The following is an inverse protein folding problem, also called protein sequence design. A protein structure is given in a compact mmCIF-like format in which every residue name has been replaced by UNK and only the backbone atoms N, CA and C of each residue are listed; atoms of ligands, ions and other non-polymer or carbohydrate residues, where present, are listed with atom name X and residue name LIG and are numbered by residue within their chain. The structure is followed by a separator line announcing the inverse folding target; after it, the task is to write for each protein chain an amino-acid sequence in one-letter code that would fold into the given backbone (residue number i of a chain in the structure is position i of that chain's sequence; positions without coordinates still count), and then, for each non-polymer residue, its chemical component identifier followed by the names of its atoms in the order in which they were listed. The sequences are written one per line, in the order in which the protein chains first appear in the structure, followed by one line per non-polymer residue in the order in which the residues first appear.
data_IF_851527618595
#
_entry.id   IF_851527618595
#
_cell.length_a   1.000
_cell.length_b   1.000
_cell.length_c   1.000
_cell.angle_alpha   90.00
_cell.angle_beta   90.00
_cell.angle_gamma   90.00
#
_symmetry.space_group_name_H-M   'P 1'
#
loop_
_entity.id
_entity.type
_entity.pdbx_description
1 polymer ?
#
# COMPACT_ATOMS: atom_id res chain seq x y z
N UNK A 1 9.70 4.27 18.39
CA UNK A 1 9.43 4.71 17.33
C UNK A 1 8.62 3.41 16.54
N UNK A 2 7.76 3.71 16.28
CA UNK A 2 6.81 2.44 16.07
C UNK A 2 7.26 2.19 14.49
N UNK A 3 7.81 2.74 13.55
CA UNK A 3 8.66 3.06 12.17
C UNK A 3 9.50 1.59 12.02
N UNK A 4 10.57 1.94 12.93
CA UNK A 4 11.72 1.23 13.34
C UNK A 4 11.25 -0.07 14.00
N UNK A 5 10.04 0.05 15.20
CA UNK A 5 9.74 -1.66 15.42
C UNK A 5 8.58 -2.28 14.42
N UNK A 6 8.25 -1.38 13.31
CA UNK A 6 7.38 -2.44 12.34
C UNK A 6 8.57 -2.57 10.98
N UNK A 7 9.29 -1.81 10.53
CA UNK A 7 10.03 -1.94 9.19
C UNK A 7 11.44 -1.86 9.27
N UNK A 8 11.47 -1.38 10.66
CA UNK A 8 13.11 -1.42 10.75
C UNK A 8 14.22 0.01 10.48
N UNK A 9 15.06 -0.05 10.50
CA UNK A 9 15.83 1.18 10.06
C UNK A 9 17.27 0.54 10.12
N UNK A 10 18.10 1.68 9.42
CA UNK A 10 19.60 1.49 9.21
C UNK A 10 20.03 3.08 9.48
N UNK A 11 20.82 2.44 10.77
CA UNK A 11 21.15 4.18 11.76
C UNK A 11 22.88 3.66 12.12
N UNK A 12 23.52 3.25 11.15
CA UNK A 12 24.88 3.48 10.63
C UNK A 12 26.12 4.43 10.07
N UNK A 13 24.71 5.63 9.80
CA UNK A 13 25.10 6.94 9.61
C UNK A 13 26.04 7.58 10.38
N UNK A 14 25.50 7.57 11.75
CA UNK A 14 26.15 8.30 12.94
C UNK A 14 27.73 7.93 13.06
N UNK A 15 28.64 7.96 12.23
CA UNK A 15 30.19 7.64 11.60
C UNK A 15 30.60 8.84 12.14
N UNK A 16 30.08 10.06 12.60
CA UNK A 16 30.76 11.75 13.11
C UNK A 16 30.28 11.57 14.63
N UNK A 17 31.50 10.47 15.41
CA UNK A 17 31.21 10.74 16.67
C UNK A 17 31.18 8.84 17.01
N UNK A 18 31.30 8.28 16.86
CA UNK A 18 31.31 6.71 17.20
C UNK A 18 30.06 6.30 17.43
N UNK A 19 28.70 7.09 17.13
CA UNK A 19 27.88 6.86 17.86
C UNK A 19 26.76 5.87 16.69
N UNK A 20 27.64 4.80 16.39
CA UNK A 20 27.12 3.60 15.21
C UNK A 20 26.04 2.68 15.98
N UNK A 21 24.68 2.48 15.89
CA UNK A 21 23.60 1.93 16.82
C UNK A 21 23.17 0.48 15.78
N UNK A 22 23.62 0.33 14.56
CA UNK A 22 23.85 -0.89 14.05
C UNK A 22 22.80 -0.63 12.48
N UNK A 23 21.98 -1.98 12.64
CA UNK A 23 20.39 -1.76 11.86
C UNK A 23 20.10 -2.81 12.40
N UNK A 24 18.33 -2.84 11.95
CA UNK A 24 16.61 -3.38 12.56
C UNK A 24 16.18 -3.93 11.64
N UNK A 25 16.09 -5.09 11.33
CA UNK A 25 15.24 -5.57 10.30
C UNK A 25 13.72 -5.88 11.22
N UNK A 26 12.79 -4.51 10.26
CA UNK A 26 11.23 -4.78 10.88
C UNK A 26 10.62 -6.17 10.51
N UNK A 27 10.15 -6.45 11.37
CA UNK A 27 8.75 -8.10 11.10
C UNK A 27 7.56 -7.56 9.85
N UNK A 28 7.58 -6.27 9.83
CA UNK A 28 6.91 -6.02 8.40
C UNK A 28 7.63 -5.95 7.15
N UNK A 29 6.95 -6.55 6.13
CA UNK A 29 7.72 -6.51 4.50
C UNK A 29 6.74 -6.17 3.94
N UNK A 30 6.72 -5.09 2.78
CA UNK A 30 5.20 -5.01 2.16
C UNK A 30 6.30 -5.30 0.69
N UNK A 31 5.56 -5.89 -0.21
CA UNK A 31 6.24 -6.02 -1.94
C UNK A 31 5.31 -5.22 -2.57
N UNK A 32 5.72 -4.50 -3.59
CA UNK A 32 4.92 -3.32 -4.78
C UNK A 32 3.55 -4.11 -5.25
N UNK A 33 2.91 -3.14 -5.02
CA UNK A 33 1.49 -3.14 -5.34
C UNK A 33 1.88 -2.76 -6.84
N UNK A 34 0.94 -3.51 -7.59
CA UNK A 34 0.31 -3.70 -8.91
C UNK A 34 -0.71 -3.54 -9.14
N UNK A 35 -1.17 -3.34 -9.85
CA UNK A 35 -2.73 -3.29 -10.57
C UNK A 35 -3.29 -4.35 -11.21
N UNK A 36 -4.32 -4.20 -11.03
CA UNK A 36 -4.89 -6.00 -11.05
C UNK A 36 -4.71 -5.80 -13.06
N UNK A 37 -5.53 -5.14 -13.35
CA UNK A 37 -5.72 -4.78 -14.79
C UNK A 37 -4.15 -3.66 -15.80
N UNK A 38 -4.06 -3.40 -16.59
CA UNK A 38 -2.94 -2.66 -17.17
C UNK A 38 -3.58 -1.29 -17.19
N UNK A 39 -2.85 -0.41 -16.63
CA UNK A 39 -3.76 1.28 -16.58
C UNK A 39 -3.14 1.76 -17.77
N UNK A 40 -3.81 2.59 -17.90
CA UNK A 40 -3.07 3.72 -18.82
C UNK A 40 -3.40 5.38 -18.09
N UNK A 41 -2.38 6.16 -17.94
CA UNK A 41 -1.82 7.31 -17.41
C UNK A 41 -2.72 8.32 -19.20
N UNK A 42 -3.81 9.46 -18.17
CA UNK A 42 -3.99 9.87 -19.07
C UNK A 42 -3.27 11.38 -18.59
N UNK A 43 -2.50 12.17 -19.92
CA UNK A 43 -2.10 13.81 -19.88
C UNK A 43 -4.01 14.25 -19.72
N UNK A 44 -3.44 15.16 -18.90
CA UNK A 44 -4.70 16.79 -18.71
C UNK A 44 -3.70 18.22 -18.81
N UNK A 45 -4.12 18.55 -19.72
CA UNK A 45 -3.31 19.97 -19.98
C UNK A 45 -4.23 20.95 -18.88
N UNK A 46 -3.91 21.74 -18.14
CA UNK A 46 -4.07 22.47 -17.18
C UNK A 46 -3.46 24.11 -17.50
N UNK A 47 -4.18 25.22 -16.81
CA UNK A 47 -3.27 26.50 -17.08
C UNK A 47 -3.28 27.29 -15.52
N UNK A 48 -1.50 27.95 -15.81
CA UNK A 48 -1.79 28.52 -14.40
C UNK A 48 -1.95 30.13 -14.78
N UNK A 49 -2.48 30.79 -14.63
CA UNK A 49 -3.37 32.32 -14.33
C UNK A 49 -2.80 33.58 -13.90
N UNK A 50 -1.87 32.87 -12.18
CA UNK A 50 -1.18 33.51 -11.58
C UNK A 50 0.07 34.28 -11.92
N UNK A 51 0.17 35.48 -11.99
CA UNK A 51 1.69 36.10 -11.63
C UNK A 51 2.22 36.08 -10.88
N UNK A 52 3.50 35.29 -11.16
CA UNK A 52 4.38 34.64 -10.55
C UNK A 52 5.88 35.74 -10.27
N UNK A 53 6.02 36.50 -11.35
CA UNK A 53 7.08 37.04 -11.59
C UNK A 53 6.84 38.55 -12.06
N UNK A 54 7.53 39.31 -11.63
CA UNK A 54 7.15 40.97 -12.54
C UNK A 54 6.97 41.10 -14.02
N UNK A 55 8.32 40.45 -14.84
CA UNK A 55 8.28 40.15 -15.71
C UNK A 55 6.71 39.34 -16.13
N UNK A 56 6.10 38.08 -15.55
CA UNK A 56 4.98 38.04 -15.56
C UNK A 56 3.62 38.80 -15.98
N UNK A 57 3.94 39.84 -14.98
CA UNK A 57 3.21 40.89 -14.95
C UNK A 57 3.23 41.73 -15.91
N UNK A 58 4.34 42.40 -16.76
CA UNK A 58 4.91 42.84 -18.37
C UNK A 58 4.49 42.09 -19.17
N UNK A 59 4.44 40.92 -19.44
CA UNK A 59 3.83 39.90 -20.37
C UNK A 59 3.09 38.69 -20.15
N UNK A 60 1.48 39.18 -20.38
CA UNK A 60 0.28 38.28 -19.96
C UNK A 60 0.00 36.90 -20.96
N UNK A 61 1.05 36.32 -21.09
CA UNK A 61 1.20 35.02 -20.91
C UNK A 61 0.78 33.91 -19.96
N UNK A 62 -0.66 32.90 -20.65
CA UNK A 62 -0.85 32.14 -19.73
C UNK A 62 -0.14 30.68 -19.74
N UNK A 63 0.98 30.43 -18.65
CA UNK A 63 1.81 29.29 -18.74
C UNK A 63 0.56 27.82 -18.76
N UNK A 64 1.26 26.92 -19.47
CA UNK A 64 0.32 25.56 -19.36
C UNK A 64 1.35 24.57 -18.58
N UNK A 65 0.15 24.13 -17.91
CA UNK A 65 0.71 22.64 -17.27
C UNK A 65 -0.10 21.81 -17.43
N UNK A 66 0.84 20.39 -16.75
CA UNK A 66 0.09 19.06 -16.91
C UNK A 66 0.29 18.19 -16.04
N UNK A 67 -1.16 17.04 -16.36
CA UNK A 67 -1.29 16.56 -15.03
C UNK A 67 -1.66 14.88 -15.55
N UNK A 68 -0.35 14.26 -15.08
CA UNK A 68 -0.91 12.47 -15.22
C UNK A 68 -1.83 12.75 -14.34
N UNK A 69 -2.70 11.16 -15.19
CA UNK A 69 -4.25 10.99 -13.89
C UNK A 69 -3.85 9.44 -14.13
N UNK A 70 -4.40 8.44 -13.66
CA UNK A 70 -5.24 7.23 -14.07
C UNK A 70 -6.36 7.04 -13.60
N UNK A 71 -7.31 6.67 -14.94
CA UNK A 71 -8.59 6.97 -14.69
C UNK A 71 -9.37 6.34 -13.62
N UNK A 72 -9.22 5.12 -13.60
CA UNK A 72 -9.44 4.00 -12.81
C UNK A 72 -8.29 2.85 -12.99
N UNK A 73 -7.79 2.60 -11.47
CA UNK A 73 -6.96 1.29 -10.99
C UNK A 73 -7.15 0.53 -9.76
N UNK A 74 -7.50 -0.24 -9.73
CA UNK A 74 -7.19 -1.51 -8.18
C UNK A 74 -5.97 -1.61 -8.26
N UNK A 75 -5.39 -1.34 -7.03
CA UNK A 75 -3.73 -2.12 -6.83
C UNK A 75 -4.16 -2.98 -6.05
N UNK A 76 -3.21 -4.32 -6.08
CA UNK A 76 -3.15 -5.07 -4.81
C UNK A 76 -1.90 -5.29 -4.16
N UNK A 77 -1.65 -5.02 -3.08
CA UNK A 77 0.01 -5.03 -2.40
C UNK A 77 -0.22 -6.37 -1.52
N UNK A 78 1.08 -7.38 -1.53
CA UNK A 78 1.13 -7.80 -0.36
C UNK A 78 2.15 -7.87 0.39
N UNK A 79 1.43 -8.65 1.55
CA UNK A 79 2.67 -8.04 2.92
C UNK A 79 2.82 -9.22 3.51
N UNK A 80 3.98 -9.16 4.22
CA UNK A 80 4.28 -10.46 5.40
C UNK A 80 4.53 -9.58 6.39
N UNK A 81 4.14 -10.23 7.24
CA UNK A 81 5.01 -10.27 8.87
C UNK A 81 5.41 -11.43 10.07
N UNK A 82 6.36 -11.09 9.75
CA UNK A 82 7.47 -12.07 10.85
C UNK A 82 7.22 -12.27 12.07
N UNK A 83 6.57 -13.33 12.78
CA UNK A 83 6.38 -13.56 14.31
C UNK A 83 8.14 -13.70 14.62
N UNK A 84 8.57 -14.45 13.99
CA UNK A 84 9.75 -14.84 14.72
C UNK A 84 10.79 -12.79 14.83
N UNK A 85 10.55 -12.53 13.66
CA UNK A 85 11.59 -11.03 13.62
C UNK A 85 11.07 -9.87 15.13
N UNK A 86 9.53 -9.96 15.22
CA UNK A 86 8.57 -9.15 15.99
C UNK A 86 9.35 -9.71 17.56
N UNK A 87 9.33 -10.88 17.29
CA UNK A 87 10.07 -11.44 18.78
C UNK A 87 11.37 -11.43 19.34
N UNK A 88 12.09 -11.70 18.26
CA UNK A 88 13.30 -11.63 18.54
C UNK A 88 14.13 -9.95 18.69
N UNK A 89 14.13 -9.40 17.73
CA UNK A 89 14.14 -8.39 17.09
C UNK A 89 13.63 -6.50 17.84
N UNK A 90 12.52 -6.49 17.46
CA UNK A 90 12.10 -5.27 17.67
C UNK A 90 10.61 -5.17 18.76
N UNK A 91 10.65 -6.24 19.24
CA UNK A 91 8.97 -6.49 20.34
C UNK A 91 7.86 -5.69 20.19
N UNK A 92 7.84 -5.95 18.42
CA UNK A 92 6.16 -5.64 17.63
C UNK A 92 5.24 -6.63 18.48
N UNK A 93 4.29 -5.32 19.00
CA UNK A 93 3.41 -6.48 19.95
C UNK A 93 1.96 -5.94 19.17
N UNK A 94 1.09 -7.11 19.96
CA UNK A 94 -0.13 -7.29 19.20
C UNK A 94 -0.87 -6.04 18.95
N UNK A 95 -0.53 -5.02 19.92
CA UNK A 95 -1.34 -4.03 20.06
C UNK A 95 -0.53 -2.74 18.62
N UNK A 96 0.38 -3.39 18.26
CA UNK A 96 1.14 -2.38 17.21
C UNK A 96 0.57 -3.18 15.99
N UNK A 97 0.35 -4.20 15.81
CA UNK A 97 -0.44 -5.04 14.90
C UNK A 97 -1.74 -4.68 14.98
N UNK A 98 -2.33 -4.34 15.66
CA UNK A 98 -3.82 -3.40 15.59
C UNK A 98 -4.06 -2.17 14.58
N UNK A 99 -2.69 -1.53 15.28
CA UNK A 99 -2.14 -0.13 14.28
C UNK A 99 -1.76 -0.56 13.23
N UNK A 100 -1.20 -1.17 12.98
CA UNK A 100 -0.79 -1.32 11.78
C UNK A 100 -2.16 -1.46 10.71
N UNK A 101 -2.89 -2.47 11.23
CA UNK A 101 -4.36 -2.78 10.58
C UNK A 101 -5.13 -1.09 10.03
N UNK A 102 -5.43 -0.64 11.49
CA UNK A 102 -5.97 0.69 11.59
C UNK A 102 -5.02 1.28 10.53
N UNK A 103 -4.00 1.52 10.69
CA UNK A 103 -3.20 2.20 9.68
C UNK A 103 -3.39 2.15 8.62
N UNK A 104 -3.24 0.52 8.33
CA UNK A 104 -3.70 0.41 6.75
C UNK A 104 -5.25 0.60 6.16
N UNK A 105 -6.29 0.54 6.77
CA UNK A 105 -7.30 1.02 6.19
C UNK A 105 -7.84 2.59 6.14
N UNK A 106 -7.10 3.27 6.79
CA UNK A 106 -7.24 4.58 6.88
C UNK A 106 -6.18 5.37 5.84
N UNK A 107 -4.69 4.69 5.14
CA UNK A 107 -3.86 5.18 4.54
C UNK A 107 -4.07 5.85 3.67
N UNK A 108 -5.10 6.36 3.25
CA UNK A 108 -5.59 7.75 2.17
C UNK A 108 -6.49 8.38 2.76
N UNK A 109 -7.22 8.33 4.25
CA UNK A 109 -8.07 9.34 4.63
C UNK A 109 -7.40 10.67 5.04
N UNK A 110 -6.47 10.14 5.38
CA UNK A 110 -5.56 11.70 5.76
C UNK A 110 -4.41 12.23 4.52
N UNK A 111 -4.31 11.33 3.69
CA UNK A 111 -3.23 11.53 2.37
C UNK A 111 -3.63 12.42 1.23
N UNK A 112 -5.16 13.47 1.28
CA UNK A 112 -5.43 13.61 0.06
C UNK A 112 -4.48 14.66 -0.07
N UNK A 113 -4.68 14.90 -1.88
CA UNK A 113 -3.75 16.39 -2.36
C UNK A 113 -4.82 16.11 -3.72
N UNK A 114 -4.02 17.05 -4.77
CA UNK A 114 -4.50 17.41 -5.77
C UNK A 114 -3.83 16.74 -6.46
N UNK A 115 -2.85 15.90 -6.72
CA UNK A 115 -2.22 14.72 -7.35
C UNK A 115 -3.40 13.71 -7.20
N UNK A 116 -3.52 13.32 -6.24
CA UNK A 116 -3.86 11.88 -5.59
C UNK A 116 -5.29 11.65 -6.15
N UNK A 117 -6.38 12.75 -6.44
CA UNK A 117 -7.55 12.75 -6.20
C UNK A 117 -8.30 11.43 -5.25
N UNK A 118 -9.00 10.52 -5.84
CA UNK A 118 -10.06 9.78 -4.74
C UNK A 118 -8.85 8.17 -4.74
N UNK A 119 -8.31 7.91 -3.44
CA UNK A 119 -7.48 6.75 -3.10
C UNK A 119 -8.52 6.29 -2.25
N UNK A 120 -8.40 5.22 -2.17
CA UNK A 120 -9.33 4.68 -0.67
C UNK A 120 -8.59 2.75 -0.92
N UNK A 121 -8.82 2.37 0.36
CA UNK A 121 -8.36 0.62 0.96
C UNK A 121 -10.06 0.27 0.33
N UNK A 122 -9.76 -0.93 -0.31
CA UNK A 122 -10.84 -1.71 -0.54
C UNK A 122 -10.96 -2.67 0.12
N UNK A 123 -9.89 -3.45 0.27
CA UNK A 123 -9.99 -4.85 1.27
C UNK A 123 -8.48 -4.44 1.60
N UNK A 124 -8.80 -5.34 2.77
CA UNK A 124 -7.35 -6.01 3.97
C UNK A 124 -7.74 -7.28 4.12
N UNK A 125 -6.97 -8.43 3.54
CA UNK A 125 -7.23 -9.47 3.61
C UNK A 125 -6.04 -9.98 4.33
N UNK A 126 -6.27 -10.58 5.30
CA UNK A 126 -5.11 -11.31 6.54
C UNK A 126 -5.24 -12.52 6.70
N UNK A 127 -4.22 -13.33 6.07
CA UNK A 127 -3.77 -14.94 6.72
C UNK A 127 -3.25 -14.52 7.67
N UNK A 128 -3.53 -15.03 8.74
CA UNK A 128 -3.09 -15.88 10.29
C UNK A 128 -2.78 -16.94 10.01
N UNK A 129 -1.55 -17.66 10.58
CA UNK A 129 -0.45 -18.49 10.64
C UNK A 129 -0.79 -19.23 12.09
N UNK A 130 -1.27 -20.34 12.36
CA UNK A 130 -1.35 -20.87 13.99
C UNK A 130 -0.10 -20.84 14.70
N UNK A 131 0.89 -21.32 13.76
CA UNK A 131 2.72 -21.14 14.23
C UNK A 131 3.09 -20.45 13.66
N UNK A 132 4.49 -20.04 14.56
CA UNK A 132 5.86 -18.72 14.20
C UNK A 132 6.11 -18.56 13.04
N UNK A 133 6.75 -20.20 12.34
CA UNK A 133 7.06 -20.07 10.80
C UNK A 133 6.67 -20.00 10.17
N UNK A 134 4.82 -20.21 10.09
CA UNK A 134 4.04 -20.30 9.49
C UNK A 134 4.31 -21.91 9.00
N UNK A 135 2.54 -21.95 8.41
CA UNK A 135 1.56 -23.22 8.45
C UNK A 135 1.52 -23.48 6.68
N UNK A 136 1.56 -22.56 6.17
CA UNK A 136 1.56 -22.42 4.75
C UNK A 136 2.67 -21.75 3.76
N UNK A 137 3.12 -21.97 2.60
CA UNK A 137 3.47 -21.34 1.59
C UNK A 137 2.46 -19.72 1.25
N UNK A 138 3.37 -18.50 1.67
CA UNK A 138 2.56 -17.11 0.84
C UNK A 138 1.48 -17.19 -0.36
N UNK A 139 2.52 -17.84 -1.11
CA UNK A 139 2.25 -17.45 -2.80
C UNK A 139 0.83 -18.59 -2.63
N UNK A 140 -0.11 -19.56 -2.11
CA UNK A 140 -0.99 -20.39 -2.24
C UNK A 140 -2.07 -19.67 -1.62
N UNK A 141 -1.52 -19.01 -0.32
CA UNK A 141 -2.88 -18.36 0.21
C UNK A 141 -2.94 -16.99 -0.83
N UNK A 142 -1.95 -16.28 -1.33
CA UNK A 142 -2.35 -14.92 -2.05
C UNK A 142 -3.00 -15.58 -3.15
N UNK A 143 -2.81 -16.42 -3.62
CA UNK A 143 -3.62 -17.17 -5.18
C UNK A 143 -5.28 -17.40 -4.59
N UNK A 144 -5.60 -17.86 -3.49
CA UNK A 144 -6.90 -17.68 -3.06
C UNK A 144 -7.44 -17.09 -3.19
N UNK A 145 -6.64 -15.37 -2.81
CA UNK A 145 -8.07 -14.70 -3.60
C UNK A 145 -7.57 -14.19 -5.20
N UNK A 146 -8.78 -13.79 -5.94
CA UNK A 146 -9.06 -13.79 -6.71
C UNK A 146 -9.99 -12.49 -7.41
N UNK A 147 -9.53 -11.93 -7.89
CA UNK A 147 -10.25 -10.94 -8.38
C UNK A 147 -10.73 -10.65 -9.77
N UNK A 148 -12.20 -10.56 -10.23
CA UNK A 148 -12.24 -10.85 -11.91
C UNK A 148 -13.21 -9.89 -11.69
N UNK A 149 -13.78 -9.42 -13.07
CA UNK A 149 -14.36 -8.46 -13.91
C UNK A 149 -15.79 -8.85 -13.37
N UNK A 150 -16.67 -8.00 -13.24
CA UNK A 150 -18.17 -8.82 -13.32
C UNK A 150 -18.52 -9.01 -14.91
N UNK A 151 -19.52 -9.85 -15.05
CA UNK A 151 -20.48 -10.06 -16.35
C UNK A 151 -20.67 -8.64 -17.16
N UNK A 152 -19.78 -8.35 -18.72
CA UNK A 152 -20.05 -7.71 -19.45
C UNK A 152 -19.15 -6.12 -18.98
N UNK A 153 -18.57 -6.12 -17.62
CA UNK A 153 -17.71 -5.15 -17.90
C UNK A 153 -16.18 -5.61 -18.60
N UNK A 154 -15.91 -4.76 -19.32
CA UNK A 154 -14.61 -4.86 -20.46
C UNK A 154 -13.74 -3.84 -20.69
N UNK A 155 -14.08 -2.58 -19.73
CA UNK A 155 -12.73 -1.49 -18.85
C UNK A 155 -13.40 -0.97 -17.73
N UNK A 156 -12.70 -1.38 -16.36
CA UNK A 156 -13.03 -1.15 -15.44
C UNK A 156 -13.32 0.03 -15.03
N UNK A 157 -14.10 1.00 -14.26
CA UNK A 157 -13.84 2.58 -14.02
C UNK A 157 -14.50 2.41 -12.53
N UNK A 158 -14.62 1.55 -11.92
CA UNK A 158 -15.62 1.68 -10.46
C UNK A 158 -14.71 0.04 -9.90
N UNK A 159 -14.80 0.37 -8.16
CA UNK A 159 -15.15 -1.07 -7.64
C UNK A 159 -15.45 -1.78 -7.51
N UNK A 160 -17.24 -1.43 -7.99
CA UNK A 160 -18.11 -1.84 -8.00
C UNK A 160 -18.26 -2.78 -9.17
N UNK A 161 -17.38 -2.70 -10.49
CA UNK A 161 -17.15 -3.57 -11.58
C UNK A 161 -15.99 -4.79 -11.27
N UNK A 162 -15.78 -4.96 -10.10
CA UNK A 162 -15.17 -6.05 -9.89
C UNK A 162 -15.71 -7.02 -8.77
N UNK A 163 -15.82 -8.46 -8.82
CA UNK A 163 -15.84 -9.46 -7.70
C UNK A 163 -14.57 -10.18 -7.39
N UNK A 164 -14.20 -9.47 -6.11
CA UNK A 164 -13.17 -10.35 -5.37
C UNK A 164 -13.58 -10.79 -3.99
N UNK A 165 -12.97 -12.11 -4.15
CA UNK A 165 -13.84 -13.24 -3.68
C UNK A 165 -11.76 -13.98 -3.09
N UNK A 166 -12.48 -14.85 -1.92
CA UNK A 166 -11.02 -15.57 -1.40
C UNK A 166 -11.86 -17.34 -1.36
N UNK A 167 -10.90 -18.16 -1.96
CA UNK A 167 -11.18 -19.50 -1.79
C UNK A 167 -11.28 -20.25 -0.68
N UNK A 168 -12.10 -20.19 0.57
CA UNK A 168 -11.66 -20.49 1.97
C UNK A 168 -12.06 -22.22 1.66
N UNK A 169 -12.30 -23.06 0.86
CA UNK A 169 -12.51 -24.47 0.33
C UNK A 169 -11.31 -24.81 0.50
N UNK A 170 -10.14 -24.01 0.46
CA UNK A 170 -8.95 -24.52 -0.31
C UNK A 170 -7.75 -23.44 0.49
N UNK A 171 -8.38 -23.31 1.64
CA UNK A 171 -7.56 -22.91 2.89
C UNK A 171 -6.87 -23.59 3.49
N UNK A 172 -5.73 -23.93 3.91
CA UNK A 172 -4.80 -24.74 4.68
C UNK A 172 -5.09 -24.80 5.65
N UNK A 173 -4.50 -26.19 6.55
CA UNK A 173 -4.84 -26.25 8.17
C UNK A 173 -4.19 -25.43 8.82
N UNK A 174 -4.62 -24.87 9.89
CA UNK A 174 -3.81 -23.77 10.71
C UNK A 174 -3.46 -22.33 10.20
N UNK A 175 -4.30 -21.92 9.17
CA UNK A 175 -4.39 -20.78 8.52
C UNK A 175 -5.81 -20.50 8.63
N UNK A 176 -5.80 -19.14 9.36
CA UNK A 176 -7.48 -18.83 9.26
C UNK A 176 -7.41 -17.38 8.36
N UNK A 177 -8.10 -17.04 7.68
CA UNK A 177 -8.72 -15.75 6.68
C UNK A 177 -9.22 -15.19 7.38
N UNK A 178 -8.84 -13.64 7.52
CA UNK A 178 -10.18 -12.48 8.21
C UNK A 178 -10.16 -11.40 6.82
N UNK A 179 -11.15 -10.76 6.42
CA UNK A 179 -11.43 -9.60 5.59
C UNK A 179 -11.76 -8.51 6.49
N UNK A 180 -11.05 -7.18 6.09
CA UNK A 180 -11.54 -6.12 7.26
C UNK A 180 -11.67 -5.10 5.76
N UNK A 181 -12.58 -4.13 6.00
CA UNK A 181 -12.73 -3.27 4.98
C UNK A 181 -14.05 -2.42 4.80
#
# INVERSE_FOLDING_TARGET
FYDIRTFGAVMTTFTKGALNCGQVRGPVQLGFARSIDPILPQEVTITRVAITTEADAEKKNTEMGRKYIVPYGLYRAEGYVSANLARKTTGFSEEDLELLWTAILNMFENDHSAARGKMAVRELIVFKHNCELGCAPAHKLFDLVKVEHKDGVTAPRSYGDYTVSVDETHLPSGVTCTRMG
#
